data_IF_585210938804
#
_entry.id   IF_585210938804
#
_cell.length_a   1.000
_cell.length_b   1.000
_cell.length_c   1.000
_cell.angle_alpha   90.00
_cell.angle_beta   90.00
_cell.angle_gamma   90.00
#
_symmetry.space_group_name_H-M   'P 1'
#
loop_
_entity.id
_entity.type
_entity.pdbx_description
1 polymer ?
#
# COMPACT_ATOMS: atom_id res chain seq x y z
N UNK A 1 90.52 38.49 -1.21
CA UNK A 1 89.86 37.17 -0.32
C UNK A 1 89.63 37.76 0.72
N UNK A 2 88.14 37.13 1.29
CA UNK A 2 87.34 35.58 0.27
C UNK A 2 86.65 35.14 1.55
N UNK A 3 85.15 35.58 1.36
CA UNK A 3 83.71 35.14 2.22
C UNK A 3 84.10 35.30 3.89
N UNK A 4 82.88 34.81 4.96
CA UNK A 4 81.78 34.87 4.92
C UNK A 4 81.26 35.41 6.15
N UNK A 5 79.59 35.53 6.44
CA UNK A 5 78.49 35.40 5.68
C UNK A 5 77.44 36.24 5.93
N UNK A 6 76.54 36.46 5.26
CA UNK A 6 74.92 37.23 5.33
C UNK A 6 74.22 36.15 5.33
N UNK A 7 73.18 36.73 6.93
CA UNK A 7 72.08 35.59 6.69
C UNK A 7 70.97 35.58 5.90
N UNK A 8 70.91 35.04 4.93
CA UNK A 8 69.26 34.59 3.88
C UNK A 8 68.87 34.02 4.47
N UNK A 9 67.76 34.28 5.57
CA UNK A 9 67.02 33.62 6.03
C UNK A 9 65.93 33.22 4.73
N UNK A 10 66.39 32.03 4.20
CA UNK A 10 65.16 31.63 3.18
C UNK A 10 64.01 30.99 3.83
N UNK A 11 62.82 32.34 3.85
CA UNK A 11 61.46 31.72 4.27
C UNK A 11 61.26 30.62 3.21
N UNK A 12 61.29 29.39 3.37
CA UNK A 12 60.37 28.44 2.77
C UNK A 12 59.44 28.47 2.80
N UNK A 13 58.32 29.21 1.86
CA UNK A 13 57.19 28.97 1.73
C UNK A 13 56.71 27.88 1.48
N UNK A 14 56.24 26.96 1.74
CA UNK A 14 55.57 25.70 1.84
C UNK A 14 54.25 26.01 1.13
N UNK A 15 54.10 26.12 0.10
CA UNK A 15 52.91 26.21 -0.68
C UNK A 15 52.02 25.07 -0.48
N UNK A 16 50.91 24.86 0.33
CA UNK A 16 50.53 23.53 -0.08
C UNK A 16 50.17 23.46 -1.28
N UNK A 17 50.53 22.28 -2.07
CA UNK A 17 49.73 22.05 -3.20
C UNK A 17 48.68 21.55 -2.83
N UNK A 18 47.39 22.36 -3.51
CA UNK A 18 46.14 22.09 -3.29
C UNK A 18 45.95 20.74 -4.68
N UNK A 19 46.01 19.41 -4.66
CA UNK A 19 46.42 18.43 -5.09
C UNK A 19 44.49 18.95 -5.44
N UNK A 20 44.27 19.21 -6.52
CA UNK A 20 42.99 18.96 -7.28
C UNK A 20 42.42 17.71 -7.38
N UNK A 21 42.04 17.07 -6.63
CA UNK A 21 42.02 15.80 -6.71
C UNK A 21 40.54 15.56 -7.59
N UNK A 22 40.86 14.76 -9.01
CA UNK A 22 40.11 14.93 -10.34
C UNK A 22 39.00 13.99 -9.14
N UNK A 23 38.03 15.03 -8.79
CA UNK A 23 36.60 14.39 -8.51
C UNK A 23 35.63 13.75 -9.38
N UNK A 24 35.68 12.11 -9.52
CA UNK A 24 35.47 11.81 -10.49
C UNK A 24 33.93 12.33 -10.67
N UNK A 25 33.78 13.16 -12.13
CA UNK A 25 32.59 13.63 -12.19
C UNK A 25 31.54 13.21 -12.21
N UNK A 26 30.80 12.51 -11.42
CA UNK A 26 29.58 11.69 -11.95
C UNK A 26 28.83 11.81 -13.70
N UNK A 27 29.07 12.67 -14.04
CA UNK A 27 28.43 12.86 -15.52
C UNK A 27 29.32 13.52 -16.12
N UNK A 28 30.19 13.05 -17.22
CA UNK A 28 31.04 13.87 -18.65
C UNK A 28 30.04 14.31 -19.67
N UNK A 29 30.15 15.26 -20.14
CA UNK A 29 29.55 15.99 -21.54
C UNK A 29 30.55 16.00 -22.46
N UNK A 30 30.11 15.36 -23.41
CA UNK A 30 30.69 15.36 -24.92
C UNK A 30 30.27 16.18 -25.88
N UNK A 31 30.65 17.13 -26.99
CA UNK A 31 30.04 17.88 -28.00
C UNK A 31 29.97 16.69 -29.15
N UNK A 32 28.64 16.43 -29.93
CA UNK A 32 28.28 15.22 -30.99
C UNK A 32 27.96 16.08 -32.28
N UNK A 33 28.23 15.55 -33.77
CA UNK A 33 27.70 17.06 -34.38
C UNK A 33 25.80 16.74 -34.46
N UNK A 34 25.01 16.26 -34.01
CA UNK A 34 23.44 16.34 -33.54
C UNK A 34 23.43 17.14 -32.62
N UNK A 35 24.21 17.40 -31.25
CA UNK A 35 24.09 18.55 -30.05
C UNK A 35 25.28 18.45 -29.38
N UNK A 36 24.66 17.54 -27.95
CA UNK A 36 25.57 16.98 -26.68
C UNK A 36 25.08 15.62 -26.04
N UNK A 37 26.13 14.74 -25.74
CA UNK A 37 26.13 13.37 -25.48
C UNK A 37 26.44 13.55 -23.48
N UNK A 38 25.63 13.63 -22.59
CA UNK A 38 26.27 13.23 -21.30
C UNK A 38 26.02 11.59 -20.45
N UNK A 39 27.33 11.60 -20.46
CA UNK A 39 26.97 10.34 -19.63
C UNK A 39 27.16 10.00 -18.29
N UNK A 40 26.23 9.27 -17.62
CA UNK A 40 26.66 9.55 -16.06
C UNK A 40 27.63 7.71 -16.05
N UNK A 41 29.61 8.60 -15.63
CA UNK A 41 30.16 7.53 -15.46
C UNK A 41 29.97 6.60 -14.48
N UNK A 42 29.63 6.44 -13.47
CA UNK A 42 28.99 5.62 -12.78
C UNK A 42 28.14 4.22 -12.90
N UNK A 43 27.12 4.58 -13.97
CA UNK A 43 26.04 3.32 -14.64
C UNK A 43 26.54 3.29 -16.44
N UNK A 44 27.29 4.03 -16.60
CA UNK A 44 27.38 4.05 -18.59
C UNK A 44 26.27 4.23 -19.06
N UNK A 45 25.33 4.87 -18.62
CA UNK A 45 24.04 5.68 -19.14
C UNK A 45 24.39 6.85 -19.92
N UNK A 46 24.28 6.97 -21.44
CA UNK A 46 24.24 8.20 -21.98
C UNK A 46 22.81 8.53 -22.32
N UNK A 47 22.46 9.87 -21.83
CA UNK A 47 21.94 10.85 -22.31
C UNK A 47 21.50 12.05 -23.26
N UNK A 48 20.93 11.93 -24.36
CA UNK A 48 21.32 13.01 -25.50
C UNK A 48 20.81 14.61 -24.92
N UNK A 49 21.49 15.28 -24.89
CA UNK A 49 21.15 16.70 -24.78
C UNK A 49 21.24 17.71 -26.25
N UNK A 50 20.13 18.32 -25.83
CA UNK A 50 19.71 19.52 -26.76
C UNK A 50 19.55 21.09 -26.02
N UNK A 51 20.30 22.02 -26.90
CA UNK A 51 20.22 23.34 -26.69
C UNK A 51 18.99 23.95 -26.44
N UNK A 52 18.23 24.36 -25.84
CA UNK A 52 17.03 25.04 -25.81
C UNK A 52 16.73 26.49 -24.59
N UNK A 53 16.85 27.60 -25.41
CA UNK A 53 16.46 28.88 -24.73
C UNK A 53 18.07 29.23 -24.19
N UNK A 54 19.24 28.85 -24.24
CA UNK A 54 20.62 28.92 -23.70
C UNK A 54 20.61 27.92 -22.52
N UNK A 55 19.96 26.61 -22.12
CA UNK A 55 20.18 25.98 -21.23
C UNK A 55 20.44 24.80 -22.39
N UNK A 56 21.35 23.36 -21.59
CA UNK A 56 21.39 22.16 -22.23
C UNK A 56 20.42 21.25 -21.60
N UNK A 57 19.11 21.07 -22.36
CA UNK A 57 17.78 20.02 -22.03
C UNK A 57 18.25 18.83 -22.76
N UNK A 58 18.55 17.63 -21.13
CA UNK A 58 18.95 16.56 -21.66
C UNK A 58 17.28 15.46 -21.59
N UNK A 59 17.41 14.59 -22.66
CA UNK A 59 16.01 13.74 -22.61
C UNK A 59 16.63 12.18 -21.39
N UNK A 60 15.94 12.13 -21.66
CA UNK A 60 15.83 10.28 -20.86
C UNK A 60 16.36 9.52 -21.71
N UNK A 61 17.05 8.35 -21.64
CA UNK A 61 17.20 7.79 -22.38
C UNK A 61 16.03 6.88 -23.00
N UNK A 62 16.17 6.44 -24.05
CA UNK A 62 15.16 5.91 -25.13
C UNK A 62 15.07 4.44 -23.86
N UNK A 63 15.79 3.68 -23.23
CA UNK A 63 15.32 2.47 -22.58
C UNK A 63 15.30 2.75 -21.06
N UNK A 64 15.44 4.28 -21.02
CA UNK A 64 14.37 4.82 -19.70
C UNK A 64 12.96 4.64 -19.84
N UNK A 65 12.91 5.59 -21.03
CA UNK A 65 10.96 5.44 -21.13
C UNK A 65 10.42 3.94 -21.40
N UNK A 66 11.11 3.00 -22.17
CA UNK A 66 10.66 1.37 -21.79
C UNK A 66 10.58 1.17 -20.62
N UNK A 67 11.29 1.34 -19.73
CA UNK A 67 11.69 1.01 -18.38
C UNK A 67 10.15 1.86 -17.77
N UNK A 68 10.12 2.86 -17.43
CA UNK A 68 8.93 3.91 -17.28
C UNK A 68 7.47 3.10 -17.43
N UNK A 69 7.32 3.04 -18.89
CA UNK A 69 6.24 2.38 -19.58
C UNK A 69 5.59 1.25 -19.32
N UNK A 70 6.84 0.01 -18.50
CA UNK A 70 6.80 -1.21 -17.94
C UNK A 70 6.25 -1.26 -16.75
N UNK A 71 6.64 -0.05 -15.60
CA UNK A 71 6.23 -0.34 -14.62
C UNK A 71 5.00 0.60 -14.23
N UNK A 72 4.18 1.94 -15.25
CA UNK A 72 2.98 2.68 -15.37
C UNK A 72 1.99 1.42 -15.78
N UNK A 73 2.82 0.41 -17.01
CA UNK A 73 1.63 -0.48 -17.21
C UNK A 73 1.51 -1.71 -15.76
N UNK A 74 2.51 -2.27 -15.03
CA UNK A 74 2.35 -2.88 -13.79
C UNK A 74 1.25 -2.34 -12.77
N UNK A 75 1.26 -0.72 -12.77
CA UNK A 75 1.02 -0.30 -11.54
C UNK A 75 -0.53 0.17 -12.03
N UNK A 76 -0.88 0.29 -13.33
CA UNK A 76 -2.26 0.21 -13.54
C UNK A 76 -3.07 -1.18 -13.28
N UNK A 77 -2.18 -1.93 -13.90
CA UNK A 77 -3.10 -3.37 -13.92
C UNK A 77 -3.38 -3.79 -12.08
N UNK A 78 -2.29 -2.88 -11.48
CA UNK A 78 -2.56 -3.27 -10.11
C UNK A 78 -3.87 -2.16 -9.24
N UNK A 79 -3.53 -1.42 -9.83
CA UNK A 79 -5.23 -0.52 -9.44
C UNK A 79 -6.68 -1.17 -10.23
N UNK A 80 -6.45 -1.48 -11.19
CA UNK A 80 -7.13 -2.45 -11.96
C UNK A 80 -8.01 -3.37 -10.79
N UNK A 81 -6.96 -4.49 -10.70
CA UNK A 81 -7.16 -5.36 -9.65
C UNK A 81 -7.95 -5.24 -8.18
N UNK A 82 -7.17 -3.92 -7.83
CA UNK A 82 -7.71 -3.32 -6.40
C UNK A 82 -8.83 -2.91 -6.52
N UNK A 83 -9.40 -1.98 -7.62
CA UNK A 83 -10.58 -1.75 -7.97
C UNK A 83 -11.68 -2.55 -8.39
N UNK A 84 -11.50 -3.70 -8.68
CA UNK A 84 -12.22 -4.51 -9.42
C UNK A 84 -12.72 -5.81 -7.92
N UNK A 85 -11.69 -5.32 -7.07
CA UNK A 85 -11.87 -6.27 -5.64
C UNK A 85 -12.49 -5.35 -4.48
N UNK A 86 -12.67 -3.99 -4.54
CA UNK A 86 -13.40 -3.08 -3.64
C UNK A 86 -14.65 -2.58 -4.55
N UNK A 87 -15.25 -2.96 -5.82
CA UNK A 87 -16.62 -2.86 -6.14
C UNK A 87 -17.12 -4.30 -5.89
N UNK A 88 -16.66 -5.30 -6.08
CA UNK A 88 -16.92 -6.72 -5.22
C UNK A 88 -17.17 -6.59 -3.86
N UNK A 89 -16.05 -6.03 -3.15
CA UNK A 89 -16.73 -5.98 -1.70
C UNK A 89 -17.82 -4.57 -1.22
N UNK A 90 -17.86 -3.36 -1.92
CA UNK A 90 -19.15 -2.81 -2.29
C UNK A 90 -20.27 -3.17 -2.80
N UNK A 91 -20.01 -4.13 -3.82
CA UNK A 91 -21.51 -4.81 -4.58
C UNK A 91 -21.45 -5.90 -3.32
N UNK A 92 -21.20 -6.21 -2.55
CA UNK A 92 -21.65 -7.55 -1.19
C UNK A 92 -22.48 -6.70 -0.35
N UNK A 93 -23.48 -6.67 -0.04
CA UNK A 93 -24.27 -6.47 0.92
C UNK A 93 -23.67 -6.25 2.44
N UNK A 94 -22.82 -5.63 2.65
CA UNK A 94 -22.70 -5.21 4.35
C UNK A 94 -23.49 -5.34 5.12
N UNK A 95 -23.34 -5.79 6.52
CA UNK A 95 -24.28 -6.15 7.91
C UNK A 95 -25.78 -4.99 7.89
N UNK A 96 -25.16 -3.89 7.06
CA UNK A 96 -25.36 -2.45 7.30
C UNK A 96 -26.71 -2.81 6.49
N UNK A 97 -26.15 -3.09 4.98
CA UNK A 97 -27.21 -2.66 3.92
C UNK A 97 -27.92 -3.94 3.73
N UNK A 98 -27.95 -5.04 4.75
CA UNK A 98 -28.58 -6.43 4.84
C UNK A 98 -29.14 -6.25 5.88
N UNK A 99 -29.72 -4.91 6.44
CA UNK A 99 -31.09 -4.56 7.51
C UNK A 99 -32.18 -4.73 6.44
N UNK A 100 -33.45 -5.69 6.84
CA UNK A 100 -34.45 -5.62 6.54
C UNK A 100 -35.29 -4.22 6.72
N UNK A 101 -36.28 -3.50 6.04
CA UNK A 101 -37.19 -2.68 6.11
C UNK A 101 -37.67 -2.97 7.47
N UNK A 102 -38.22 -1.41 8.43
CA UNK A 102 -39.01 -1.81 9.32
C UNK A 102 -40.21 -2.39 9.73
N UNK A 103 -40.98 -2.69 8.41
CA UNK A 103 -42.04 -3.47 8.20
C UNK A 103 -42.03 -5.03 8.25
N UNK A 104 -40.44 -5.27 7.53
CA UNK A 104 -40.23 -6.82 7.39
C UNK A 104 -39.61 -6.88 8.88
N UNK A 105 -39.40 -6.10 9.76
CA UNK A 105 -38.93 -6.44 11.11
C UNK A 105 -39.83 -6.61 11.84
N UNK A 106 -40.90 -6.19 11.82
CA UNK A 106 -42.51 -6.05 12.50
C UNK A 106 -42.87 -7.23 12.33
N UNK A 107 -42.98 -7.66 10.79
CA UNK A 107 -43.80 -9.29 10.64
C UNK A 107 -42.78 -9.96 11.18
N UNK A 108 -41.63 -10.66 10.98
CA UNK A 108 -40.58 -11.19 11.75
C UNK A 108 -40.93 -11.33 13.42
N UNK A 109 -40.97 -10.14 14.19
CA UNK A 109 -41.79 -10.42 14.98
C UNK A 109 -42.52 -11.12 15.71
N UNK A 110 -43.55 -10.67 14.36
CA UNK A 110 -45.05 -11.28 14.90
C UNK A 110 -45.41 -12.56 14.43
N UNK A 111 -44.33 -12.87 13.28
CA UNK A 111 -44.35 -14.68 12.98
C UNK A 111 -43.70 -15.22 14.37
N UNK A 112 -42.28 -14.63 14.62
CA UNK A 112 -41.81 -15.39 16.08
C UNK A 112 -42.98 -15.54 17.39
N UNK A 113 -43.60 -14.22 17.09
CA UNK A 113 -44.53 -14.31 19.00
C UNK A 113 -45.34 -15.66 18.63
N UNK A 114 -46.22 -15.43 17.46
CA UNK A 114 -46.74 -16.53 17.18
C UNK A 114 -46.40 -17.92 16.73
N UNK A 115 -45.12 -18.14 16.72
CA UNK A 115 -44.64 -19.09 16.80
C UNK A 115 -44.56 -19.76 18.45
N UNK A 116 -43.93 -18.54 19.04
CA UNK A 116 -43.92 -19.47 20.64
C UNK A 116 -45.09 -19.28 21.27
N UNK A 117 -46.18 -18.96 20.90
CA UNK A 117 -47.17 -19.19 21.83
C UNK A 117 -47.39 -20.26 21.37
N UNK A 118 -47.95 -20.82 20.15
CA UNK A 118 -48.25 -22.51 19.57
C UNK A 118 -47.19 -23.17 20.08
N UNK A 119 -45.94 -23.03 20.44
CA UNK A 119 -45.32 -23.94 20.42
C UNK A 119 -45.11 -24.35 22.54
N UNK A 120 -45.65 -23.12 23.20
CA UNK A 120 -46.06 -23.61 24.72
C UNK A 120 -46.94 -23.82 24.49
N UNK A 121 -48.48 -23.91 23.91
CA UNK A 121 -49.41 -25.01 23.65
C UNK A 121 -49.41 -25.98 23.34
N UNK A 122 -48.22 -26.71 22.51
CA UNK A 122 -47.96 -27.68 22.01
C UNK A 122 -46.87 -28.56 23.57
N UNK A 123 -46.33 -28.18 24.36
CA UNK A 123 -45.29 -28.41 25.42
C UNK A 123 -46.43 -28.80 26.55
N UNK A 124 -47.45 -27.61 26.73
CA UNK A 124 -48.50 -27.23 27.92
C UNK A 124 -49.63 -29.20 27.79
N UNK A 125 -50.10 -29.34 26.23
CA UNK A 125 -50.72 -30.22 26.00
C UNK A 125 -50.49 -32.23 25.91
N UNK A 126 -48.92 -32.03 25.87
CA UNK A 126 -47.58 -33.12 26.42
C UNK A 126 -47.47 -33.52 27.94
N UNK A 127 -47.85 -31.96 29.07
CA UNK A 127 -47.62 -31.94 30.19
C UNK A 127 -49.29 -32.44 30.38
N UNK A 128 -49.92 -31.91 30.23
CA UNK A 128 -51.24 -32.22 30.50
C UNK A 128 -51.89 -33.94 30.47
N UNK A 129 -51.08 -34.13 29.46
CA UNK A 129 -51.44 -35.84 28.87
C UNK A 129 -50.77 -37.18 30.06
N UNK A 130 -49.59 -36.31 30.59
CA UNK A 130 -48.51 -36.96 31.47
C UNK A 130 -49.15 -37.00 32.74
N UNK A 131 -49.42 -36.07 33.34
CA UNK A 131 -50.20 -35.48 34.66
C UNK A 131 -51.73 -36.91 34.86
N UNK A 132 -52.53 -36.71 33.75
CA UNK A 132 -53.81 -37.60 33.60
C UNK A 132 -53.71 -38.60 33.63
N UNK A 133 -52.60 -39.28 32.91
CA UNK A 133 -51.94 -40.92 32.97
C UNK A 133 -51.70 -41.43 34.60
N UNK A 134 -51.55 -40.27 35.62
CA UNK A 134 -51.02 -40.77 37.01
C UNK A 134 -52.30 -41.27 37.86
N UNK A 135 -52.24 -43.13 38.13
CA UNK A 135 -53.34 -43.46 38.83
C UNK A 135 -52.87 -42.69 40.19
N UNK A 136 -54.41 -42.82 40.73
CA UNK A 136 -54.36 -42.52 42.37
C UNK A 136 -53.66 -43.24 43.05
N UNK A 137 -53.16 -43.38 43.51
CA UNK A 137 -51.86 -44.79 44.90
C UNK A 137 -53.02 -43.96 46.08
N UNK A 138 -53.36 -45.10 46.92
CA UNK A 138 -54.73 -44.85 47.76
C UNK A 138 -53.96 -44.70 49.02
N UNK A 139 -54.38 -44.02 49.54
CA UNK A 139 -53.41 -43.59 51.02
C UNK A 139 -53.69 -44.48 51.99
N UNK A 140 -52.23 -44.46 52.79
CA UNK A 140 -52.14 -45.51 53.92
C UNK A 140 -53.12 -45.37 54.81
N UNK A 141 -53.99 -45.80 55.22
CA UNK A 141 -54.64 -45.98 56.71
C UNK A 141 -53.87 -46.38 58.07
N UNK A 142 -53.72 -44.96 58.35
CA UNK A 142 -52.71 -45.19 59.83
C UNK A 142 -53.95 -45.63 61.04
N UNK A 143 -53.77 -46.88 61.68
CA UNK A 143 -54.07 -47.21 62.97
C UNK A 143 -53.62 -46.63 63.65
#
# INVERSE_FOLDING_TARGET
MRIARLAAFALAATIPAAVAQEAETRYTLEKTPDGYVRMDNRTGEMSVCTERAGQLVCRLAADERSAWQGEIDRLTRRLDEVEKRLGALEGSPTPQTALPSEEQFEQSLTFMERFFRRFIDIVKDLEAETDTAKPEAPSPQKT
#
